data_IF_642849831749
#
_entry.id   IF_642849831749
#
_cell.length_a   1.000
_cell.length_b   1.000
_cell.length_c   1.000
_cell.angle_alpha   90.00
_cell.angle_beta   90.00
_cell.angle_gamma   90.00
#
_symmetry.space_group_name_H-M   'P 1'
#
loop_
_entity.id
_entity.type
_entity.pdbx_description
1 polymer ?
#
# COMPACT_ATOMS: atom_id res chain seq x y z
N UNK A 1 -14.82 22.08 -8.54
CA UNK A 1 -14.34 20.77 -8.14
C UNK A 1 -14.77 19.64 -8.82
N UNK A 2 -16.42 19.65 -8.73
CA UNK A 2 -16.99 18.45 -9.26
C UNK A 2 -16.91 18.33 -10.57
N UNK A 3 -16.87 19.96 -11.30
CA UNK A 3 -16.43 20.44 -12.90
C UNK A 3 -15.28 20.04 -13.92
N UNK A 4 -14.00 19.57 -12.58
CA UNK A 4 -13.18 19.14 -13.37
C UNK A 4 -12.67 17.41 -13.19
N UNK A 5 -13.87 16.65 -12.52
CA UNK A 5 -13.73 14.80 -12.25
C UNK A 5 -14.27 14.77 -13.92
N UNK A 6 -15.21 15.11 -14.39
CA UNK A 6 -15.96 14.89 -15.44
C UNK A 6 -15.40 15.42 -17.03
N UNK A 7 -14.23 16.53 -16.31
CA UNK A 7 -13.19 16.57 -18.01
C UNK A 7 -12.33 15.50 -18.03
N UNK A 8 -12.06 15.47 -19.14
CA UNK A 8 -10.76 14.62 -19.65
C UNK A 8 -9.38 14.62 -18.74
N UNK A 9 -8.54 14.27 -18.54
CA UNK A 9 -7.21 14.91 -17.81
C UNK A 9 -6.42 15.82 -19.08
N UNK A 10 -7.07 15.11 -20.53
CA UNK A 10 -5.24 15.91 -21.78
C UNK A 10 -6.55 17.18 -21.84
N UNK A 11 -7.20 17.98 -21.49
CA UNK A 11 -7.66 18.92 -21.41
C UNK A 11 -7.49 19.96 -20.16
N UNK A 12 -6.58 19.79 -19.18
CA UNK A 12 -6.46 20.65 -18.06
C UNK A 12 -5.43 20.45 -17.79
N UNK A 13 -5.12 21.70 -17.84
CA UNK A 13 -3.85 22.40 -17.46
C UNK A 13 -3.18 21.64 -16.21
N UNK A 14 -1.83 21.58 -16.06
CA UNK A 14 -1.44 20.99 -15.12
C UNK A 14 -1.42 21.63 -13.31
N UNK A 15 -2.20 22.77 -13.44
CA UNK A 15 -2.47 23.37 -12.11
C UNK A 15 -3.84 22.78 -11.83
N UNK A 16 -4.81 22.41 -12.98
CA UNK A 16 -5.95 21.81 -12.15
C UNK A 16 -5.64 20.13 -12.72
N UNK A 17 -4.71 19.68 -12.69
CA UNK A 17 -4.62 18.16 -12.63
C UNK A 17 -3.91 17.79 -11.29
N UNK A 18 -3.05 18.91 -10.71
CA UNK A 18 -2.22 18.67 -9.19
C UNK A 18 -3.85 18.99 -8.34
N UNK A 19 -4.65 20.50 -8.32
CA UNK A 19 -5.90 20.42 -7.37
C UNK A 19 -6.73 19.15 -7.63
N UNK A 20 -6.93 18.65 -8.79
CA UNK A 20 -7.70 17.46 -9.37
C UNK A 20 -7.19 16.23 -8.36
N UNK A 21 -5.87 16.17 -8.65
CA UNK A 21 -4.92 14.98 -7.08
C UNK A 21 -5.13 15.02 -6.29
N UNK A 22 -5.00 16.44 -5.68
CA UNK A 22 -5.70 16.41 -4.24
C UNK A 22 -6.59 16.33 -3.59
N UNK A 23 -8.06 16.69 -4.40
CA UNK A 23 -8.95 16.39 -4.39
C UNK A 23 -9.36 14.82 -3.91
N UNK A 24 -8.81 13.82 -5.10
CA UNK A 24 -8.73 12.50 -5.52
C UNK A 24 -8.34 11.78 -4.13
N UNK A 25 -7.21 12.50 -3.58
CA UNK A 25 -6.34 12.04 -2.48
C UNK A 25 -7.56 12.29 -1.41
N UNK A 26 -8.18 13.39 -1.08
CA UNK A 26 -8.62 13.44 0.35
C UNK A 26 -10.15 13.35 0.12
N UNK A 27 -11.32 12.73 -0.67
CA UNK A 27 -12.31 12.53 -1.31
C UNK A 27 -12.70 11.34 -1.73
N UNK A 28 -11.38 10.70 -2.67
CA UNK A 28 -11.36 9.23 -3.04
C UNK A 28 -10.76 8.32 -2.43
N UNK A 29 -10.89 7.03 -3.28
CA UNK A 29 -10.48 5.99 -2.14
C UNK A 29 -9.15 5.83 -1.50
N UNK A 30 -8.38 6.95 -2.02
CA UNK A 30 -7.07 6.70 -1.76
C UNK A 30 -6.77 7.74 -0.44
N UNK A 31 -8.17 8.21 0.38
CA UNK A 31 -7.92 9.13 1.62
C UNK A 31 -7.79 8.33 2.69
N UNK A 32 -8.54 7.23 2.66
CA UNK A 32 -7.83 6.30 3.60
C UNK A 32 -6.28 6.49 4.10
N UNK A 33 -5.71 6.17 3.01
CA UNK A 33 -4.09 6.38 3.29
C UNK A 33 -3.64 7.79 3.58
N UNK A 34 -4.33 8.65 2.98
CA UNK A 34 -3.55 10.05 3.26
C UNK A 34 -4.23 10.50 5.04
N UNK A 35 -5.43 9.62 5.29
CA UNK A 35 -5.23 9.59 7.12
C UNK A 35 -4.76 8.72 7.71
N UNK A 36 -4.19 7.43 7.03
CA UNK A 36 -3.46 6.72 7.81
C UNK A 36 -1.65 7.75 8.00
N UNK A 37 -1.48 8.18 7.11
CA UNK A 37 -0.11 8.78 7.06
C UNK A 37 -0.19 10.25 8.16
N UNK A 38 -1.30 11.05 8.77
CA UNK A 38 -1.90 11.75 9.21
C UNK A 38 -1.94 11.68 10.54
N UNK A 39 -2.54 10.55 10.73
CA UNK A 39 -2.64 10.04 12.09
C UNK A 39 -1.93 9.02 12.53
N UNK A 40 -0.83 8.88 11.73
CA UNK A 40 0.79 8.22 11.80
C UNK A 40 -0.42 6.38 12.20
N UNK A 41 -1.25 5.95 12.11
CA UNK A 41 -2.05 4.86 12.63
C UNK A 41 -1.27 3.86 11.44
N UNK A 42 -1.22 2.58 12.10
CA UNK A 42 -0.67 1.15 11.22
C UNK A 42 -1.85 1.03 10.31
N UNK A 43 -0.91 0.07 9.41
CA UNK A 43 -2.10 -0.57 8.46
C UNK A 43 -1.37 -1.39 7.90
N UNK A 44 -2.00 -2.69 7.66
CA UNK A 44 -2.11 -3.80 6.96
C UNK A 44 -2.24 -3.90 5.46
N UNK A 45 -1.53 -4.55 4.86
CA UNK A 45 -1.19 -4.52 3.20
C UNK A 45 -0.67 -5.97 3.13
N UNK A 46 -1.78 -6.31 2.23
CA UNK A 46 -1.54 -7.55 1.71
C UNK A 46 -1.18 -7.17 0.00
N UNK A 47 -0.11 -8.19 0.02
CA UNK A 47 0.98 -7.97 -1.04
C UNK A 47 0.43 -8.90 -2.25
N UNK A 48 1.06 -9.10 -3.68
CA UNK A 48 0.82 -9.88 -4.60
C UNK A 48 2.41 -11.04 -3.70
N UNK A 49 1.90 -12.58 -4.14
CA UNK A 49 2.54 -13.59 -3.81
C UNK A 49 2.47 -14.05 -1.88
N UNK A 50 1.05 -13.31 -1.62
CA UNK A 50 0.56 -13.96 -0.38
C UNK A 50 1.69 -13.45 0.95
N UNK A 51 2.68 -12.36 0.45
CA UNK A 51 2.94 -11.40 1.57
C UNK A 51 1.75 -10.82 2.81
N UNK A 52 2.20 -9.88 3.96
CA UNK A 52 1.66 -9.15 4.55
C UNK A 52 2.23 -8.17 5.25
N UNK A 53 2.05 -7.40 5.07
CA UNK A 53 2.96 -6.27 6.06
C UNK A 53 2.01 -5.51 7.19
N UNK A 54 2.73 -5.50 7.90
CA UNK A 54 2.29 -4.38 8.75
C UNK A 54 3.36 -3.49 9.25
N UNK A 55 2.51 -1.75 8.66
CA UNK A 55 3.74 -0.80 8.83
C UNK A 55 2.79 0.14 8.96
N UNK A 56 3.40 1.65 8.75
CA UNK A 56 3.00 2.92 9.18
C UNK A 56 3.49 3.47 7.58
N UNK A 57 2.37 4.48 7.15
CA UNK A 57 2.97 5.31 5.55
C UNK A 57 3.18 6.12 6.14
N UNK A 58 4.74 6.44 5.68
CA UNK A 58 5.40 8.06 5.36
C UNK A 58 4.31 9.04 4.29
N UNK A 59 4.83 8.19 3.11
CA UNK A 59 4.29 9.18 1.99
C UNK A 59 3.83 7.70 0.84
N UNK A 60 3.13 8.57 0.10
CA UNK A 60 2.13 7.73 -0.97
C UNK A 60 2.07 8.46 -2.12
N UNK A 61 1.63 8.13 -3.32
CA UNK A 61 1.63 8.43 -4.52
C UNK A 61 0.40 7.77 -5.28
N UNK A 62 -0.53 8.43 -6.39
CA UNK A 62 -1.32 8.32 -6.96
C UNK A 62 -1.37 6.90 -7.58
N UNK A 63 0.00 5.73 -8.06
CA UNK A 63 -0.13 4.49 -8.38
C UNK A 63 0.04 3.87 -7.12
N UNK A 64 -0.50 3.90 -5.86
CA UNK A 64 -0.09 3.53 -4.69
C UNK A 64 1.36 2.53 -4.06
N UNK A 65 2.12 3.61 -4.77
CA UNK A 65 3.47 3.08 -4.24
C UNK A 65 3.82 3.65 -3.01
N UNK A 66 4.19 3.21 -2.21
CA UNK A 66 4.24 3.99 0.00
C UNK A 66 5.89 3.97 -0.36
N UNK A 67 5.85 5.01 0.81
CA UNK A 67 7.38 4.75 2.10
C UNK A 67 6.86 4.67 3.39
N UNK A 68 7.20 3.37 3.64
CA UNK A 68 6.69 2.55 4.80
C UNK A 68 7.94 2.40 5.99
N UNK A 69 7.51 2.76 7.44
CA UNK A 69 8.44 2.80 8.22
C UNK A 69 7.92 1.71 9.20
N UNK A 70 9.24 0.84 9.98
CA UNK A 70 8.44 0.00 10.90
C UNK A 70 7.87 -1.08 10.44
N UNK A 71 7.82 -1.75 9.50
CA UNK A 71 7.79 -2.97 8.10
C UNK A 71 7.83 -4.24 9.21
N UNK A 72 6.81 -4.67 9.51
CA UNK A 72 6.84 -6.38 9.68
C UNK A 72 6.46 -7.06 8.45
N UNK A 73 7.38 -7.61 7.93
CA UNK A 73 6.72 -8.49 6.77
C UNK A 73 6.26 -9.70 6.85
N UNK A 74 5.09 -10.40 6.73
CA UNK A 74 4.63 -11.92 7.18
C UNK A 74 4.30 -12.83 6.06
N UNK A 75 4.90 -13.94 6.42
CA UNK A 75 4.85 -14.78 4.95
C UNK A 75 4.54 -16.16 5.74
N UNK A 76 4.17 -17.40 5.03
CA UNK A 76 4.15 -18.77 5.21
C UNK A 76 4.98 -19.29 4.59
N UNK A 77 5.86 -20.30 5.14
CA UNK A 77 6.57 -21.07 4.26
C UNK A 77 6.39 -22.22 4.51
N UNK A 78 5.90 -23.61 3.35
CA UNK A 78 6.16 -25.06 3.85
C UNK A 78 7.47 -25.41 3.28
N UNK A 79 8.50 -25.74 4.05
CA UNK A 79 9.45 -26.88 4.10
C UNK A 79 9.17 -27.59 3.03
N UNK A 80 10.40 -28.20 2.70
CA UNK A 80 10.15 -29.88 2.05
C UNK A 80 10.95 -30.72 3.16
N UNK A 81 10.56 -31.69 3.16
CA UNK A 81 11.10 -32.39 4.52
C UNK A 81 12.13 -33.50 3.60
N UNK A 82 13.21 -34.28 3.93
CA UNK A 82 14.15 -34.82 3.46
C UNK A 82 13.42 -36.28 1.80
N UNK A 83 12.27 -36.81 2.90
CA UNK A 83 11.66 -37.85 1.81
C UNK A 83 10.81 -36.74 0.38
N UNK A 84 11.09 -35.46 0.24
CA UNK A 84 10.40 -34.89 -0.69
C UNK A 84 8.99 -34.20 0.20
N UNK A 85 8.28 -34.74 0.94
CA UNK A 85 7.08 -34.45 0.67
C UNK A 85 7.07 -32.74 1.76
N UNK A 86 5.80 -31.97 1.37
CA UNK A 86 5.46 -31.06 2.00
C UNK A 86 5.50 -30.93 3.49
N UNK A 87 6.05 -30.20 4.44
CA UNK A 87 6.31 -30.33 5.73
C UNK A 87 5.04 -29.30 6.38
N UNK A 88 5.01 -28.77 7.65
CA UNK A 88 4.37 -28.43 8.40
C UNK A 88 4.50 -27.20 8.00
N UNK A 89 3.48 -26.23 7.74
CA UNK A 89 3.29 -24.55 7.47
C UNK A 89 3.86 -23.83 8.20
N UNK A 90 5.20 -22.70 8.27
CA UNK A 90 5.88 -22.07 9.37
C UNK A 90 5.48 -20.80 8.81
N UNK A 91 5.04 -19.69 9.74
CA UNK A 91 5.03 -18.69 9.89
C UNK A 91 6.07 -17.92 10.08
N UNK A 92 6.71 -17.38 9.50
CA UNK A 92 8.15 -16.20 9.32
C UNK A 92 7.82 -14.77 9.13
N UNK A 93 8.24 -14.13 9.87
CA UNK A 93 8.29 -12.30 9.77
C UNK A 93 9.85 -11.82 9.54
N UNK A 94 10.18 -11.01 8.92
CA UNK A 94 11.22 -10.21 9.33
C UNK A 94 10.40 -8.92 9.22
N UNK A 95 11.75 -7.72 10.41
CA UNK A 95 11.38 -6.28 10.27
C UNK A 95 12.34 -5.54 9.31
N UNK A 96 11.86 -4.60 8.80
CA UNK A 96 12.35 -3.76 8.31
C UNK A 96 12.38 -2.17 8.83
N UNK A 97 13.11 -1.72 8.79
CA UNK A 97 12.80 -0.27 9.43
C UNK A 97 12.53 0.86 8.86
N UNK A 98 12.63 0.96 7.02
CA UNK A 98 12.69 1.80 6.20
C UNK A 98 12.68 1.03 5.10
N UNK A 99 11.11 0.84 4.26
CA UNK A 99 10.90 0.25 2.90
C UNK A 99 10.32 1.09 1.96
N UNK A 100 10.98 1.25 0.70
CA UNK A 100 9.88 1.62 -0.41
C UNK A 100 9.32 0.05 -1.25
N UNK A 101 7.79 0.83 -0.84
CA UNK A 101 6.94 -0.26 -1.94
C UNK A 101 6.60 -0.21 -3.20
N UNK A 102 6.66 -0.93 -4.11
CA UNK A 102 6.06 -0.61 -5.39
C UNK A 102 4.04 -0.99 -5.33
N UNK A 103 3.23 0.16 -6.08
CA UNK A 103 2.19 -0.29 -5.67
C UNK A 103 1.23 -1.09 -6.64
N UNK A 104 2.67 -1.55 -7.94
CA UNK A 104 1.79 -2.72 -8.53
C UNK A 104 1.63 -4.43 -7.55
N UNK A 105 2.48 -4.44 -6.65
CA UNK A 105 2.07 -5.14 -5.49
C UNK A 105 1.22 -5.18 -4.47
N UNK A 106 0.80 -4.63 -4.52
CA UNK A 106 -0.06 -3.95 -3.50
C UNK A 106 -1.76 -4.55 -4.32
N UNK A 107 -2.24 -5.42 -3.09
CA UNK A 107 -3.78 -6.16 -3.91
C UNK A 107 -4.72 -5.07 -2.56
N UNK A 108 -4.47 -5.08 -1.33
CA UNK A 108 -5.93 -4.84 -0.72
C UNK A 108 -4.96 -3.57 0.65
N UNK A 109 -5.64 -2.63 1.31
CA UNK A 109 -4.78 -2.36 2.31
C UNK A 109 -6.07 -1.72 3.05
N UNK A 110 -5.94 -2.36 4.48
CA UNK A 110 -6.80 -2.09 5.56
C UNK A 110 -6.41 -1.31 6.83
N UNK A 111 -7.11 -0.07 7.19
CA UNK A 111 -6.52 0.58 7.99
C UNK A 111 -7.30 0.23 9.51
N UNK A 112 -6.26 -0.17 10.23
CA UNK A 112 -6.50 -0.42 11.61
C UNK A 112 -6.75 0.02 12.44
#
# INVERSE_FOLDING_TARGET
>A
MASLVDKPRSELTEYEIAELEKYEFSAGPLSILQTAVRSHNQVLISCRNNRKLLARVKAFDRHCNMVLENVKEMWTETPRKADGSKGRPVNKDRFISKMFLRGDSVILVLLS
#
